data_IF_036348427157
#
_entry.id   IF_036348427157
#
_cell.length_a   1.000
_cell.length_b   1.000
_cell.length_c   1.000
_cell.angle_alpha   90.00
_cell.angle_beta   90.00
_cell.angle_gamma   90.00
#
_symmetry.space_group_name_H-M   'P 1'
#
loop_
_entity.id
_entity.type
_entity.pdbx_description
1 polymer ?
#
# COMPACT_ATOMS: atom_id res chain seq x y z
N UNK A 1 -0.82 1.35 21.65
CA UNK A 1 0.10 2.64 21.45
C UNK A 1 0.70 3.44 20.21
N UNK A 2 -0.37 4.53 20.37
CA UNK A 2 -0.45 5.57 19.03
C UNK A 2 1.12 6.29 19.06
N UNK A 3 1.95 5.91 18.15
CA UNK A 3 2.76 6.00 17.93
C UNK A 3 3.40 7.29 17.27
N UNK A 4 3.48 8.51 17.56
CA UNK A 4 3.21 9.77 16.47
C UNK A 4 3.50 9.40 15.03
N UNK A 5 2.93 9.54 14.21
CA UNK A 5 3.33 9.58 12.92
C UNK A 5 2.95 8.03 12.44
N UNK A 6 2.58 7.14 13.05
CA UNK A 6 2.18 5.94 12.48
C UNK A 6 0.72 5.85 12.12
N UNK A 7 0.73 5.53 11.03
CA UNK A 7 -0.75 5.29 10.54
C UNK A 7 -1.89 4.21 11.00
N UNK A 8 -3.02 4.75 11.18
CA UNK A 8 -4.12 3.96 11.85
C UNK A 8 -4.34 2.64 10.72
N UNK A 9 -4.86 1.70 11.15
CA UNK A 9 -5.61 0.67 10.32
C UNK A 9 -6.74 1.41 9.42
N UNK A 10 -7.34 1.93 10.22
CA UNK A 10 -8.66 2.51 8.99
C UNK A 10 -7.88 3.65 7.90
N UNK A 11 -7.18 4.42 7.88
CA UNK A 11 -6.03 5.41 7.33
C UNK A 11 -5.49 4.15 6.32
N UNK A 12 -4.84 2.91 6.74
CA UNK A 12 -4.61 2.10 5.60
C UNK A 12 -5.84 1.32 4.72
N UNK A 13 -6.61 1.24 5.31
CA UNK A 13 -7.68 0.46 4.39
C UNK A 13 -8.41 1.39 3.49
N UNK A 14 -8.75 2.53 4.58
CA UNK A 14 -8.79 3.83 3.42
C UNK A 14 -8.31 4.24 2.23
N UNK A 15 -6.86 3.94 2.20
CA UNK A 15 -5.88 4.30 0.91
C UNK A 15 -6.26 3.10 0.07
N UNK A 16 -6.34 1.64 0.50
CA UNK A 16 -6.20 0.65 -0.40
C UNK A 16 -7.87 0.61 -0.59
N UNK A 17 -9.04 1.09 -0.20
CA UNK A 17 -10.01 1.04 -0.79
C UNK A 17 -9.94 2.18 -1.90
N UNK A 18 -9.33 3.01 -1.50
CA UNK A 18 -8.86 4.39 -2.65
C UNK A 18 -8.56 3.66 -4.23
N UNK A 19 -7.56 3.18 -3.91
CA UNK A 19 -6.92 2.62 -5.12
C UNK A 19 -7.29 1.56 -5.99
N UNK A 20 -8.63 0.90 -5.07
CA UNK A 20 -9.08 -0.88 -5.45
C UNK A 20 -9.50 -0.30 -7.11
N UNK A 21 -10.15 0.81 -7.20
CA UNK A 21 -11.01 1.03 -8.77
C UNK A 21 -9.74 0.65 -9.89
N UNK A 22 -8.35 1.46 -9.38
CA UNK A 22 -7.65 1.62 -10.70
C UNK A 22 -6.38 0.33 -10.37
N UNK A 23 -6.72 -0.85 -9.21
CA UNK A 23 -6.13 -1.71 -9.30
C UNK A 23 -6.98 -2.76 -10.39
N UNK A 24 -8.17 -2.72 -10.33
CA UNK A 24 -9.85 -3.20 -11.44
C UNK A 24 -9.28 -2.70 -12.66
N UNK A 25 -8.85 -1.40 -13.08
CA UNK A 25 -8.51 -1.28 -14.24
C UNK A 25 -7.28 -1.66 -14.78
N UNK A 26 -5.84 -2.18 -13.78
CA UNK A 26 -4.93 -2.17 -14.56
C UNK A 26 -4.61 -4.33 -14.45
N UNK A 27 -5.97 -4.71 -14.06
CA UNK A 27 -5.76 -6.04 -13.90
C UNK A 27 -6.05 -7.03 -15.26
N UNK A 28 -6.65 -6.76 -16.48
CA UNK A 28 -6.30 -7.51 -17.64
C UNK A 28 -4.57 -7.40 -18.21
N UNK A 29 -4.60 -6.13 -18.24
CA UNK A 29 -2.98 -5.39 -18.23
C UNK A 29 -1.63 -6.37 -17.77
N UNK A 30 -2.14 -6.67 -16.33
CA UNK A 30 -1.19 -7.05 -15.81
C UNK A 30 -1.19 -9.03 -16.18
N UNK A 31 -2.03 -9.15 -16.18
CA UNK A 31 -2.24 -10.86 -16.53
C UNK A 31 -1.77 -10.82 -17.99
N UNK A 32 -1.87 -10.28 -18.61
CA UNK A 32 -1.62 -10.05 -20.03
C UNK A 32 0.19 -10.19 -19.72
N UNK A 33 0.69 -9.32 -19.33
CA UNK A 33 2.11 -9.00 -19.27
C UNK A 33 2.73 -9.59 -18.47
N UNK A 34 2.39 -10.63 -17.72
CA UNK A 34 2.41 -11.48 -16.33
C UNK A 34 3.34 -10.85 -15.01
N UNK A 35 3.09 -9.61 -15.26
CA UNK A 35 3.27 -8.95 -13.75
C UNK A 35 2.81 -8.01 -13.70
N UNK A 36 2.58 -7.42 -12.45
CA UNK A 36 1.61 -5.99 -12.18
C UNK A 36 2.49 -4.97 -13.88
N UNK A 37 1.68 -4.20 -14.18
CA UNK A 37 2.09 -2.63 -15.08
C UNK A 37 2.73 -2.18 -14.09
N UNK A 38 3.52 -1.14 -14.57
CA UNK A 38 4.45 -0.21 -14.31
C UNK A 38 3.57 0.69 -13.64
N UNK A 39 2.30 1.31 -14.07
CA UNK A 39 1.22 2.16 -13.38
C UNK A 39 1.23 1.76 -11.82
N UNK A 40 0.49 0.34 -11.87
CA UNK A 40 0.17 -0.18 -10.72
C UNK A 40 1.04 -0.26 -9.77
N UNK A 41 2.36 -0.94 -9.71
CA UNK A 41 3.66 -0.54 -9.23
C UNK A 41 3.42 0.90 -8.49
N UNK A 42 4.20 1.76 -9.64
CA UNK A 42 3.99 3.00 -8.89
C UNK A 42 2.80 3.85 -7.86
N UNK A 43 1.56 3.52 -8.17
CA UNK A 43 0.20 3.63 -7.56
C UNK A 43 0.49 3.09 -5.95
N UNK A 44 0.89 1.76 -6.01
CA UNK A 44 1.24 1.24 -4.81
C UNK A 44 2.24 1.70 -3.77
N UNK A 45 3.66 1.90 -4.75
CA UNK A 45 4.58 2.57 -4.34
C UNK A 45 3.66 4.18 -3.44
N UNK A 46 3.38 4.88 -4.29
CA UNK A 46 2.78 6.17 -4.02
C UNK A 46 1.29 6.31 -2.72
N UNK A 47 0.83 5.15 -2.62
CA UNK A 47 0.03 5.03 -1.33
C UNK A 47 0.88 4.50 -0.28
N UNK A 48 2.36 4.08 -0.34
CA UNK A 48 3.34 4.08 0.78
C UNK A 48 2.75 2.54 1.28
N UNK A 49 2.07 1.43 0.64
CA UNK A 49 1.89 -0.29 1.17
C UNK A 49 3.32 -0.58 0.95
N UNK A 50 4.11 -1.00 0.40
CA UNK A 50 5.14 -1.51 0.40
C UNK A 50 5.83 -0.88 1.59
N UNK A 51 5.70 0.24 3.09
CA UNK A 51 6.29 0.78 3.50
C UNK A 51 5.68 0.46 5.15
N UNK A 52 4.76 -0.44 4.79
CA UNK A 52 3.97 -0.50 6.26
C UNK A 52 5.07 -1.42 7.22
N UNK A 53 5.72 -1.84 7.07
CA UNK A 53 7.00 -2.77 8.26
C UNK A 53 7.99 -2.86 7.75
N UNK A 54 8.55 -1.54 7.05
CA UNK A 54 9.54 -0.50 6.81
C UNK A 54 9.82 -0.18 8.44
N UNK A 55 11.29 0.21 9.06
CA UNK A 55 10.97 1.01 10.38
C UNK A 55 11.28 2.50 9.38
N UNK A 56 10.53 3.35 10.70
CA UNK A 56 10.63 4.77 10.47
C UNK A 56 11.71 5.52 9.97
N UNK A 57 13.12 5.50 10.59
CA UNK A 57 14.46 5.98 10.07
C UNK A 57 14.48 5.46 8.27
N UNK A 58 14.17 4.51 8.22
CA UNK A 58 14.24 4.44 6.75
C UNK A 58 13.10 4.74 5.70
N UNK A 59 12.21 5.99 5.78
CA UNK A 59 11.25 6.62 5.65
C UNK A 59 9.57 5.03 5.74
N UNK A 60 9.98 4.92 6.61
CA UNK A 60 8.97 3.23 6.41
C UNK A 60 7.48 3.49 7.49
N UNK A 61 6.78 3.10 8.10
CA UNK A 61 4.88 3.23 8.40
C UNK A 61 5.43 3.13 9.99
N UNK A 62 6.30 1.52 9.72
CA UNK A 62 5.95 1.21 10.93
C UNK A 62 4.92 0.60 11.77
N UNK A 63 3.68 0.20 10.96
CA UNK A 63 2.54 -0.47 11.36
C UNK A 63 2.26 -1.48 12.37
N UNK A 64 1.62 -1.69 12.96
CA UNK A 64 1.73 -3.10 13.82
C UNK A 64 0.91 -4.01 13.11
N UNK A 65 1.54 -5.36 13.24
CA UNK A 65 1.58 -6.20 12.95
C UNK A 65 -0.35 -6.46 12.78
N UNK A 66 -1.15 -6.45 13.38
CA UNK A 66 -2.72 -6.25 12.99
C UNK A 66 -3.28 -5.40 12.04
N UNK A 67 -2.43 -4.31 12.17
CA UNK A 67 -2.54 -3.54 10.91
C UNK A 67 -2.35 -4.53 9.34
N UNK A 68 -1.14 -4.91 9.57
CA UNK A 68 -0.55 -5.67 8.06
C UNK A 68 -1.38 -6.91 7.98
N UNK A 69 -2.01 -7.77 8.70
CA UNK A 69 -2.91 -9.02 8.21
C UNK A 69 -4.05 -8.62 8.13
#
# INVERSE_FOLDING_TARGET
MDVAGTPTTEEMLKRIEDLGPFIEECADDSEQEGHLTARLVDALHEAQLFRMLLPKPYNGLEVTPPTFM
#
